data_IF_661309398982
#
_entry.id   IF_661309398982
#
_cell.length_a   1.000
_cell.length_b   1.000
_cell.length_c   1.000
_cell.angle_alpha   90.00
_cell.angle_beta   90.00
_cell.angle_gamma   90.00
#
_symmetry.space_group_name_H-M   'P 1'
#
loop_
_entity.id
_entity.type
_entity.pdbx_description
1 polymer ?
#
# COMPACT_ATOMS: atom_id res chain seq x y z
N UNK A 1 -8.93 -25.73 29.36
CA UNK A 1 -9.48 -24.93 29.40
C UNK A 1 -9.28 -23.74 29.09
N UNK A 2 -8.74 -23.42 27.60
CA UNK A 2 -8.39 -21.69 27.54
C UNK A 2 -8.26 -21.98 25.83
N UNK A 3 -9.70 -21.33 25.73
CA UNK A 3 -10.31 -20.84 24.09
C UNK A 3 -10.83 -19.61 24.42
N UNK A 4 -10.24 -18.45 23.60
CA UNK A 4 -10.55 -16.97 23.17
C UNK A 4 -9.98 -16.07 23.98
N UNK A 5 -8.78 -15.58 23.72
CA UNK A 5 -8.01 -14.91 23.80
C UNK A 5 -7.69 -13.83 22.86
N UNK A 6 -8.21 -14.27 21.42
CA UNK A 6 -7.70 -13.53 20.34
C UNK A 6 -8.82 -12.73 19.68
N UNK A 7 -9.63 -12.43 19.80
CA UNK A 7 -11.09 -11.29 19.50
C UNK A 7 -11.51 -10.06 20.42
N UNK A 8 -10.74 -9.90 20.98
CA UNK A 8 -11.10 -9.07 22.58
C UNK A 8 -10.35 -7.69 21.32
N UNK A 9 -10.55 -7.03 20.61
CA UNK A 9 -10.45 -5.50 20.21
C UNK A 9 -11.09 -4.95 19.11
N UNK A 10 -12.57 -5.55 18.99
CA UNK A 10 -13.36 -4.91 17.67
C UNK A 10 -14.67 -5.64 18.44
N UNK A 11 -15.74 -5.21 19.26
CA UNK A 11 -16.82 -4.90 19.29
C UNK A 11 -17.22 -3.66 19.14
N UNK A 12 -17.43 -3.12 18.31
CA UNK A 12 -18.37 -1.95 18.10
C UNK A 12 -19.50 -3.38 17.42
N UNK A 13 -20.36 -2.91 18.01
CA UNK A 13 -21.70 -4.11 17.85
C UNK A 13 -22.39 -3.49 15.79
N UNK A 14 -21.74 -4.16 15.52
CA UNK A 14 -22.05 -4.79 13.69
C UNK A 14 -22.82 -5.60 13.40
N UNK A 15 -23.94 -4.80 12.85
CA UNK A 15 -24.75 -5.81 12.52
C UNK A 15 -24.58 -6.50 11.02
N UNK A 16 -24.34 -7.78 10.62
CA UNK A 16 -24.19 -8.15 9.55
C UNK A 16 -25.57 -9.20 9.30
N UNK A 17 -26.39 -8.72 8.55
CA UNK A 17 -27.29 -10.02 7.78
C UNK A 17 -27.11 -11.34 7.40
N UNK A 18 -27.69 -11.90 7.99
CA UNK A 18 -27.18 -13.10 7.49
C UNK A 18 -27.81 -13.91 6.53
N UNK A 19 -26.46 -14.48 5.53
CA UNK A 19 -26.46 -14.96 3.92
C UNK A 19 -27.58 -15.22 3.30
N UNK A 20 -28.47 -16.11 3.90
CA UNK A 20 -30.00 -16.37 3.42
C UNK A 20 -30.85 -15.09 3.51
N UNK A 21 -31.39 -14.03 3.93
CA UNK A 21 -31.86 -13.60 4.82
C UNK A 21 -31.24 -11.69 3.27
N UNK A 22 -30.22 -11.93 3.05
CA UNK A 22 -29.54 -10.79 2.12
C UNK A 22 -30.39 -10.63 0.82
N UNK A 23 -30.64 -11.94 0.01
CA UNK A 23 -31.31 -11.66 -1.20
C UNK A 23 -32.46 -11.08 -0.92
N UNK A 24 -32.94 -11.48 -0.09
CA UNK A 24 -34.52 -11.20 0.18
C UNK A 24 -34.91 -9.93 0.46
N UNK A 25 -33.99 -9.44 1.46
CA UNK A 25 -33.64 -7.66 1.38
C UNK A 25 -34.05 -7.08 0.53
N UNK A 26 -32.19 -7.46 -0.16
CA UNK A 26 -32.20 -6.92 -1.35
C UNK A 26 -33.55 -6.72 -2.86
N UNK A 27 -33.70 -7.96 -2.85
CA UNK A 27 -35.05 -8.11 -3.61
C UNK A 27 -36.22 -6.79 -3.83
N UNK A 28 -36.28 -6.97 -1.96
CA UNK A 28 -37.68 -6.59 -1.56
C UNK A 28 -37.71 -4.94 -1.32
N UNK A 29 -36.29 -4.17 -0.97
CA UNK A 29 -35.69 -3.14 -1.17
C UNK A 29 -36.03 -2.51 -2.56
N UNK A 30 -35.40 -2.95 -3.81
CA UNK A 30 -35.17 -2.86 -5.14
C UNK A 30 -36.73 -3.07 -5.69
N UNK A 31 -37.62 -3.84 -5.53
CA UNK A 31 -39.21 -3.34 -5.47
C UNK A 31 -39.51 -2.50 -4.76
N UNK A 32 -39.03 -2.04 -3.38
CA UNK A 32 -39.87 -0.56 -3.10
C UNK A 32 -39.57 0.36 -3.78
N UNK A 33 -38.06 0.72 -4.05
CA UNK A 33 -37.76 1.33 -4.63
C UNK A 33 -38.18 1.84 -5.67
N UNK A 34 -39.06 0.57 -6.78
CA UNK A 34 -39.09 0.80 -7.99
C UNK A 34 -40.56 1.33 -8.22
N UNK A 35 -41.75 0.70 -7.21
CA UNK A 35 -42.87 1.17 -7.25
C UNK A 35 -42.82 2.63 -6.56
N UNK A 36 -41.43 3.35 -5.58
CA UNK A 36 -41.74 4.58 -5.20
C UNK A 36 -41.03 5.46 -6.34
N UNK A 37 -40.27 5.09 -7.42
CA UNK A 37 -40.55 5.19 -8.37
C UNK A 37 -41.33 6.08 -9.47
N UNK A 38 -42.10 4.45 -9.86
CA UNK A 38 -43.68 4.86 -10.44
C UNK A 38 -44.28 5.84 -9.87
N UNK A 39 -44.24 5.70 -8.40
CA UNK A 39 -45.51 6.69 -8.08
C UNK A 39 -45.26 7.70 -7.89
N UNK A 40 -43.96 8.16 -8.08
CA UNK A 40 -43.15 9.76 -8.13
C UNK A 40 -43.19 10.22 -10.09
N UNK A 41 -43.44 9.26 -10.55
CA UNK A 41 -43.71 9.88 -12.12
C UNK A 41 -45.21 9.90 -12.28
N UNK A 42 -46.45 9.46 -11.73
CA UNK A 42 -47.46 9.04 -11.86
C UNK A 42 -47.84 10.53 -10.75
N UNK A 43 -47.11 11.29 -9.74
CA UNK A 43 -47.58 12.31 -9.23
C UNK A 43 -47.22 13.68 -9.82
N UNK A 44 -45.94 13.37 -10.54
CA UNK A 44 -45.58 14.18 -11.55
C UNK A 44 -46.68 14.51 -12.26
N UNK A 45 -47.11 13.56 -12.97
CA UNK A 45 -47.91 13.47 -14.25
C UNK A 45 -49.35 14.47 -13.89
N UNK A 46 -49.58 14.20 -12.59
CA UNK A 46 -51.03 15.10 -11.53
C UNK A 46 -50.59 16.07 -11.34
N UNK A 47 -49.19 16.95 -11.47
CA UNK A 47 -49.09 18.01 -11.40
C UNK A 47 -48.34 18.39 -9.77
N UNK A 48 -48.33 16.94 -8.67
CA UNK A 48 -47.86 17.38 -7.49
C UNK A 48 -46.29 16.90 -7.59
N UNK A 49 -45.15 17.43 -6.65
CA UNK A 49 -43.66 17.29 -6.74
C UNK A 49 -43.82 16.47 -5.43
N UNK A 50 -43.56 15.22 -5.37
CA UNK A 50 -43.18 14.09 -4.76
C UNK A 50 -41.93 13.41 -4.83
N UNK A 51 -40.99 14.49 -5.17
CA UNK A 51 -38.95 14.59 -5.39
C UNK A 51 -39.04 13.55 -3.81
N UNK A 52 -39.21 13.38 -2.75
CA UNK A 52 -39.16 12.87 -1.86
C UNK A 52 -39.17 11.09 -2.36
N UNK A 53 -40.10 10.74 -2.90
CA UNK A 53 -40.08 9.69 -3.31
C UNK A 53 -38.96 9.03 -4.23
N UNK A 54 -38.04 9.72 -4.80
CA UNK A 54 -37.07 9.63 -5.89
C UNK A 54 -36.10 8.91 -4.81
N UNK A 55 -35.98 10.26 -3.60
CA UNK A 55 -34.64 10.32 -2.92
C UNK A 55 -34.96 9.04 -1.73
N UNK A 56 -36.27 8.83 -1.45
CA UNK A 56 -36.16 7.58 -0.90
C UNK A 56 -35.50 6.20 -1.37
N UNK A 57 -36.48 6.12 -2.72
CA UNK A 57 -35.81 5.04 -3.60
C UNK A 57 -34.22 4.77 -3.99
N UNK A 58 -33.52 6.09 -4.51
CA UNK A 58 -32.19 6.38 -4.23
C UNK A 58 -31.54 5.57 -2.92
N UNK A 59 -31.97 6.12 -1.83
CA UNK A 59 -31.75 5.30 -0.16
C UNK A 59 -31.70 4.11 -0.25
N UNK A 60 -32.86 3.51 -0.65
CA UNK A 60 -33.45 2.12 -0.69
C UNK A 60 -32.32 1.50 -1.60
N UNK A 61 -31.52 1.94 -2.87
CA UNK A 61 -30.72 1.65 -3.48
C UNK A 61 -29.48 0.72 -3.09
N UNK A 62 -29.00 2.07 -2.63
CA UNK A 62 -27.70 2.03 -1.75
C UNK A 62 -27.99 0.90 -0.81
N UNK A 63 -29.16 1.00 -0.15
CA UNK A 63 -29.07 0.07 1.19
C UNK A 63 -28.93 -1.17 0.33
N UNK A 64 -29.79 -1.84 -0.35
CA UNK A 64 -29.57 -3.10 -1.31
C UNK A 64 -28.13 -3.05 -2.05
N UNK A 65 -27.17 -2.23 -2.09
CA UNK A 65 -25.95 -2.13 -2.74
C UNK A 65 -24.99 -2.39 -1.84
N UNK A 66 -25.70 -1.95 -0.64
CA UNK A 66 -24.45 -1.85 0.60
C UNK A 66 -24.54 -3.58 1.39
N UNK A 67 -26.38 -3.98 0.89
CA UNK A 67 -26.03 -5.67 1.68
C UNK A 67 -25.25 -6.47 0.58
N UNK A 68 -25.86 -5.88 -0.85
CA UNK A 68 -24.67 -7.23 -1.83
C UNK A 68 -23.08 -7.03 -1.58
N UNK A 69 -22.55 -5.87 -1.20
CA UNK A 69 -21.49 -5.72 -0.93
C UNK A 69 -20.72 -6.45 0.69
N UNK A 70 -21.84 -6.60 1.31
CA UNK A 70 -21.74 -7.18 2.49
C UNK A 70 -21.13 -6.14 3.56
N UNK A 71 -21.89 -5.05 3.60
CA UNK A 71 -21.31 -3.55 4.34
C UNK A 71 -22.16 -3.90 5.85
N UNK A 72 -21.35 -4.01 6.62
CA UNK A 72 -21.76 -4.19 8.19
C UNK A 72 -22.17 -2.83 8.55
N UNK A 73 -23.44 -3.00 9.34
CA UNK A 73 -23.89 -1.58 9.76
C UNK A 73 -23.24 -1.22 11.15
N UNK A 74 -23.08 -0.11 11.84
CA UNK A 74 -22.47 0.08 12.53
C UNK A 74 -23.40 1.29 13.17
N UNK A 75 -22.77 1.29 15.06
CA UNK A 75 -23.78 2.37 15.54
C UNK A 75 -23.30 3.98 14.83
N UNK A 76 -22.45 4.41 14.83
CA UNK A 76 -21.82 5.62 14.12
C UNK A 76 -22.53 5.59 12.54
N UNK A 77 -22.71 4.72 11.51
CA UNK A 77 -23.18 4.13 10.64
C UNK A 77 -25.34 4.83 10.81
N UNK A 78 -25.60 4.08 11.87
CA UNK A 78 -26.86 4.55 12.22
C UNK A 78 -27.39 5.72 12.36
N UNK A 79 -26.39 6.08 13.55
CA UNK A 79 -26.62 7.62 14.37
C UNK A 79 -26.51 8.81 13.18
N UNK A 80 -25.41 8.71 12.30
CA UNK A 80 -25.11 9.71 11.47
C UNK A 80 -26.32 9.40 10.13
N UNK A 81 -26.97 8.71 9.52
CA UNK A 81 -28.11 8.42 9.25
C UNK A 81 -29.61 8.77 9.66
N UNK A 82 -29.57 8.61 10.67
CA UNK A 82 -30.66 9.05 12.01
C UNK A 82 -30.69 10.45 11.36
N UNK A 83 -29.60 10.80 11.63
CA UNK A 83 -29.49 12.41 12.01
C UNK A 83 -29.70 13.74 10.43
N UNK A 84 -29.55 12.59 9.22
CA UNK A 84 -29.33 13.55 8.30
C UNK A 84 -30.78 13.02 8.10
N UNK A 85 -31.82 11.97 8.32
CA UNK A 85 -32.88 11.95 7.76
C UNK A 85 -33.59 12.97 8.83
N UNK A 86 -33.41 13.09 9.98
CA UNK A 86 -33.57 14.17 10.82
C UNK A 86 -33.74 15.39 9.85
N UNK A 87 -32.54 16.18 9.74
CA UNK A 87 -32.41 17.08 8.89
C UNK A 87 -33.00 16.91 7.48
N UNK A 88 -33.06 16.11 6.59
CA UNK A 88 -33.78 16.19 5.22
C UNK A 88 -35.42 16.37 6.02
N UNK A 89 -36.01 16.24 7.20
CA UNK A 89 -37.40 16.05 7.53
C UNK A 89 -37.67 17.52 7.87
N UNK A 90 -36.76 18.21 8.20
CA UNK A 90 -36.61 19.61 8.91
C UNK A 90 -36.71 20.73 7.41
N UNK A 91 -35.54 20.54 6.53
CA UNK A 91 -34.95 21.02 5.80
C UNK A 91 -36.39 20.81 4.47
N UNK A 92 -37.41 19.79 4.50
CA UNK A 92 -38.47 19.31 3.63
C UNK A 92 -39.55 20.54 4.44
N UNK A 93 -39.90 20.69 6.02
CA UNK A 93 -40.39 21.50 6.16
C UNK A 93 -40.33 23.24 6.10
N UNK A 94 -39.12 23.42 5.98
CA UNK A 94 -38.62 24.93 5.95
C UNK A 94 -38.63 24.76 4.57
N UNK A 95 -39.48 24.47 3.40
CA UNK A 95 -39.47 24.68 2.56
C UNK A 95 -37.91 24.73 1.32
N UNK A 96 -36.79 23.82 1.60
CA UNK A 96 -35.34 23.59 1.07
C UNK A 96 -35.57 22.33 1.15
N UNK A 97 -36.46 21.73 -0.46
CA UNK A 97 -36.65 20.52 -1.24
C UNK A 97 -35.38 19.88 -1.45
N UNK A 98 -34.42 20.51 -2.53
CA UNK A 98 -33.17 20.21 -3.06
C UNK A 98 -32.02 19.44 -1.57
N UNK A 99 -32.03 20.25 -0.34
CA UNK A 99 -31.59 20.37 0.58
C UNK A 99 -32.25 18.90 1.64
N UNK A 100 -33.50 18.52 1.51
CA UNK A 100 -33.83 17.80 1.80
C UNK A 100 -33.78 16.41 1.18
N UNK A 101 -33.89 16.45 0.01
CA UNK A 101 -33.59 15.27 -1.42
C UNK A 101 -32.19 15.20 -0.99
N UNK A 102 -31.30 15.82 -1.06
CA UNK A 102 -29.60 15.01 -1.10
C UNK A 102 -29.45 14.79 0.73
N UNK A 103 -30.11 15.20 1.77
CA UNK A 103 -30.17 14.39 2.81
C UNK A 103 -30.94 12.85 3.03
N UNK A 104 -32.01 12.95 2.33
CA UNK A 104 -32.87 11.70 2.64
C UNK A 104 -31.86 10.33 1.75
N UNK A 105 -31.48 10.74 0.52
CA UNK A 105 -31.34 10.21 -0.90
C UNK A 105 -29.59 9.73 -0.22
N UNK A 106 -28.95 10.15 0.38
CA UNK A 106 -27.31 9.98 1.26
C UNK A 106 -27.90 9.17 2.69
N UNK A 107 -29.05 9.07 3.43
CA UNK A 107 -29.04 8.33 3.95
C UNK A 107 -29.14 6.61 4.31
N UNK A 108 -29.22 6.36 3.23
CA UNK A 108 -28.90 4.49 2.63
C UNK A 108 -27.31 4.70 2.89
N UNK A 109 -26.85 5.32 1.75
CA UNK A 109 -25.48 5.30 1.49
C UNK A 109 -24.49 5.34 2.33
N UNK A 110 -24.70 6.62 3.70
CA UNK A 110 -24.46 6.30 4.67
C UNK A 110 -24.51 5.57 5.84
N UNK A 111 -25.54 4.66 5.44
CA UNK A 111 -25.65 3.54 6.25
C UNK A 111 -24.56 2.23 5.82
N UNK A 112 -24.05 2.47 4.88
CA UNK A 112 -23.54 1.29 4.02
C UNK A 112 -22.18 1.76 3.86
N UNK A 113 -21.90 3.39 4.30
CA UNK A 113 -19.81 2.84 4.37
C UNK A 113 -19.67 2.25 4.26
N UNK A 114 -18.38 1.91 3.96
CA UNK A 114 -17.36 1.24 3.86
C UNK A 114 -16.80 1.86 4.84
N UNK A 115 -16.39 0.45 6.39
CA UNK A 115 -15.72 0.36 7.63
C UNK A 115 -14.16 0.54 7.09
N UNK A 116 -13.36 1.32 7.62
CA UNK A 116 -11.89 1.11 7.80
C UNK A 116 -11.18 0.64 8.47
N UNK A 117 -10.05 0.06 8.52
CA UNK A 117 -9.24 -1.04 8.91
C UNK A 117 -8.58 0.22 9.87
N UNK A 118 -7.69 0.12 11.28
CA UNK A 118 -7.30 0.92 11.94
C UNK A 118 -5.65 0.30 12.29
N UNK A 119 -4.73 1.37 12.02
CA UNK A 119 -3.38 0.88 12.30
C UNK A 119 -2.78 -0.01 13.64
N UNK A 120 -2.16 -1.03 13.38
CA UNK A 120 -1.78 -1.48 14.55
C UNK A 120 -0.15 -2.16 15.03
N UNK A 121 0.34 -0.43 14.89
CA UNK A 121 1.52 -0.35 15.56
C UNK A 121 2.39 -0.90 16.95
N UNK A 122 1.49 -1.60 17.70
CA UNK A 122 1.52 -2.42 18.86
C UNK A 122 1.91 -3.98 18.15
N UNK A 123 1.60 -4.14 16.96
CA UNK A 123 2.04 -5.47 16.67
C UNK A 123 3.41 -5.68 15.98
N UNK A 124 3.95 -4.27 16.08
CA UNK A 124 5.73 -4.29 15.09
C UNK A 124 6.48 -5.35 16.06
N UNK A 125 6.60 -5.84 16.68
CA UNK A 125 7.64 -6.89 17.39
C UNK A 125 6.64 -7.80 16.82
N UNK A 126 6.37 -8.23 16.49
CA UNK A 126 5.04 -9.87 15.96
C UNK A 126 5.95 -9.82 14.98
N UNK A 127 5.68 -8.98 13.82
CA UNK A 127 5.61 -8.41 12.07
C UNK A 127 7.17 -8.81 11.99
N UNK A 128 8.20 -7.88 12.66
CA UNK A 128 9.62 -8.20 12.61
C UNK A 128 9.90 -9.45 12.67
N UNK A 129 9.49 -10.02 13.77
CA UNK A 129 9.66 -11.33 14.06
C UNK A 129 9.35 -12.43 12.58
N UNK A 130 8.10 -12.02 12.29
CA UNK A 130 7.93 -12.96 10.69
C UNK A 130 8.53 -12.32 9.34
N UNK A 131 8.80 -10.86 9.41
CA UNK A 131 9.94 -10.16 8.49
C UNK A 131 11.58 -11.32 8.34
N UNK A 132 12.05 -11.24 9.57
CA UNK A 132 12.87 -12.04 10.09
C UNK A 132 13.01 -13.50 9.60
N UNK A 133 11.82 -14.18 9.46
CA UNK A 133 11.71 -15.60 9.25
C UNK A 133 11.80 -15.43 7.49
N UNK A 134 11.32 -14.69 6.77
CA UNK A 134 10.56 -14.60 5.41
C UNK A 134 11.88 -14.33 4.61
N UNK A 135 12.36 -15.74 3.82
CA UNK A 135 13.32 -15.86 2.91
C UNK A 135 12.89 -15.66 1.21
N UNK A 136 13.80 -15.15 0.49
CA UNK A 136 13.49 -14.96 -0.67
C UNK A 136 12.70 -13.77 -1.16
N UNK A 137 12.20 -12.76 -0.11
CA UNK A 137 11.60 -11.85 -0.42
C UNK A 137 12.15 -11.01 0.48
N UNK A 138 13.10 -9.81 -0.05
CA UNK A 138 14.14 -8.69 0.49
C UNK A 138 12.81 -7.86 0.40
N UNK A 139 11.43 -7.44 0.11
CA UNK A 139 10.75 -6.19 0.52
C UNK A 139 9.78 -6.54 1.53
N UNK A 140 9.95 -7.71 1.90
CA UNK A 140 9.10 -8.17 3.65
C UNK A 140 9.51 -7.23 4.22
N UNK A 141 10.64 -6.13 4.61
CA UNK A 141 10.45 -5.37 5.49
C UNK A 141 9.78 -4.29 5.83
N UNK A 142 9.39 -3.79 4.56
CA UNK A 142 7.78 -2.77 4.35
C UNK A 142 6.63 -3.35 4.87
N UNK A 143 6.77 -4.31 5.29
CA UNK A 143 5.39 -4.85 6.09
C UNK A 143 5.41 -3.99 7.45
N UNK A 144 6.86 -3.46 7.65
CA UNK A 144 6.70 -2.69 9.18
C UNK A 144 6.08 -1.23 9.26
N UNK A 145 5.61 -0.59 8.16
CA UNK A 145 4.94 0.44 8.05
C UNK A 145 4.12 0.64 8.90
N UNK A 146 3.82 1.88 9.89
CA UNK A 146 3.55 1.76 10.88
C UNK A 146 1.52 1.95 10.54
N UNK A 147 1.46 2.81 9.71
CA UNK A 147 0.03 3.08 8.76
C UNK A 147 -0.50 1.24 8.29
N UNK A 148 0.10 0.22 8.64
CA UNK A 148 -0.28 -1.25 8.20
C UNK A 148 -1.46 -2.05 9.28
N UNK A 149 -2.16 -2.90 9.07
CA UNK A 149 -2.96 -3.57 9.60
C UNK A 149 -2.73 -5.16 9.49
N UNK A 150 -2.80 -6.33 10.30
CA UNK A 150 -2.08 -7.33 9.59
C UNK A 150 -3.34 -8.17 10.00
N UNK A 151 -3.50 -9.52 9.07
CA UNK A 151 -4.21 -10.27 9.32
C UNK A 151 -2.82 -11.83 9.71
N UNK A 152 -3.45 -12.58 10.40
CA UNK A 152 -2.61 -13.83 11.28
C UNK A 152 -3.00 -15.12 11.06
N UNK A 153 -2.42 -15.77 10.51
CA UNK A 153 -2.94 -17.17 10.71
C UNK A 153 -3.12 -17.54 12.29
N UNK A 154 -3.62 -18.50 12.47
CA UNK A 154 -3.91 -19.00 13.74
C UNK A 154 -2.90 -19.23 14.43
N UNK A 155 -1.45 -19.86 13.98
CA UNK A 155 -0.29 -20.12 14.46
C UNK A 155 0.75 -19.24 14.50
N UNK A 156 0.06 -17.75 14.03
CA UNK A 156 0.88 -16.71 14.20
C UNK A 156 2.12 -16.80 13.31
N UNK A 157 1.98 -17.95 12.23
CA UNK A 157 3.46 -18.28 11.89
C UNK A 157 3.79 -17.43 10.08
N UNK A 158 2.92 -16.85 9.94
CA UNK A 158 2.37 -15.92 8.53
C UNK A 158 1.13 -14.48 8.85
N UNK A 159 1.59 -14.03 7.99
CA UNK A 159 0.87 -12.44 8.09
C UNK A 159 0.69 -11.88 6.93
N UNK A 160 -0.49 -11.62 6.62
CA UNK A 160 -0.72 -10.61 5.17
C UNK A 160 -0.86 -9.02 5.89
N UNK A 161 0.45 -8.04 5.50
CA UNK A 161 0.22 -6.88 6.07
C UNK A 161 -1.12 -6.19 5.29
N UNK A 162 -1.99 -5.33 5.07
CA UNK A 162 -3.11 -4.31 4.47
C UNK A 162 -3.32 -3.44 5.00
N UNK A 163 -3.89 -2.94 4.07
CA UNK A 163 -5.12 -1.39 4.53
C UNK A 163 -6.42 -0.95 3.98
N UNK A 164 -7.24 -0.63 4.59
CA UNK A 164 -8.53 -0.62 4.03
C UNK A 164 -8.92 0.46 3.49
N UNK A 165 -8.84 1.30 2.51
CA UNK A 165 -9.77 2.37 1.89
C UNK A 165 -11.01 2.16 0.74
N UNK A 166 -11.92 3.07 0.83
CA UNK A 166 -12.84 2.93 0.03
C UNK A 166 -13.76 1.59 -0.29
N UNK A 167 -13.54 1.16 1.05
CA UNK A 167 -14.09 -0.38 0.81
C UNK A 167 -13.23 -1.67 0.53
N UNK A 168 -11.85 -1.47 -0.31
CA UNK A 168 -10.75 -1.91 -0.50
C UNK A 168 -9.97 -2.50 0.24
N UNK A 169 -9.72 -3.65 0.88
CA UNK A 169 -8.47 -3.81 1.70
C UNK A 169 -7.28 -3.66 0.17
N UNK A 170 -6.99 -2.71 0.23
CA UNK A 170 -5.18 -3.00 -0.33
C UNK A 170 -3.81 -3.91 0.24
N UNK A 171 -3.81 -5.10 0.25
CA UNK A 171 -2.88 -6.07 0.49
C UNK A 171 -1.63 -5.35 0.17
N UNK A 172 -0.46 -4.91 1.09
CA UNK A 172 1.20 -4.87 0.70
C UNK A 172 1.87 -5.39 0.58
N UNK A 173 2.60 -6.14 -0.93
CA UNK A 173 3.29 -6.98 -1.34
C UNK A 173 2.74 -8.20 -1.15
N UNK A 174 3.74 -9.55 -0.98
CA UNK A 174 3.71 -10.60 -0.24
C UNK A 174 3.30 -11.03 1.14
N UNK A 175 2.53 -12.24 1.56
CA UNK A 175 2.88 -12.48 2.93
C UNK A 175 4.02 -12.76 3.60
N UNK A 176 4.21 -12.27 4.52
CA UNK A 176 5.51 -12.14 5.55
C UNK A 176 5.86 -13.52 6.72
N UNK A 177 6.59 -14.26 6.69
CA UNK A 177 6.69 -15.53 7.59
C UNK A 177 6.74 -16.85 7.07
N UNK A 178 6.14 -17.73 7.36
CA UNK A 178 6.11 -19.52 6.60
C UNK A 178 5.54 -19.46 5.32
N UNK A 179 6.10 -19.30 4.40
CA UNK A 179 5.64 -19.52 3.02
C UNK A 179 4.49 -20.94 2.75
N UNK A 180 5.03 -21.89 3.67
CA UNK A 180 4.06 -23.29 3.74
C UNK A 180 2.29 -22.99 4.14
N UNK A 181 2.39 -21.65 4.91
CA UNK A 181 1.13 -21.18 5.26
C UNK A 181 0.52 -20.15 5.01
N UNK A 182 1.22 -19.90 3.67
CA UNK A 182 0.68 -18.98 2.61
C UNK A 182 -0.47 -19.12 1.84
N UNK A 183 -0.75 -20.14 1.01
CA UNK A 183 -1.76 -20.53 0.65
C UNK A 183 -3.50 -21.10 1.11
N UNK A 184 -3.23 -21.26 2.68
CA UNK A 184 -4.39 -21.08 3.67
C UNK A 184 -4.68 -19.75 3.99
N UNK A 185 -3.78 -18.73 4.16
CA UNK A 185 -3.86 -17.52 4.78
C UNK A 185 -4.01 -16.95 3.68
N UNK A 186 -4.17 -16.81 2.48
CA UNK A 186 -4.63 -16.15 1.31
C UNK A 186 -6.26 -16.30 1.35
N UNK A 187 -6.65 -17.66 1.49
CA UNK A 187 -8.10 -18.21 1.42
C UNK A 187 -8.53 -17.75 2.94
N UNK A 188 -8.27 -17.69 4.14
CA UNK A 188 -8.69 -17.14 5.35
C UNK A 188 -8.69 -15.77 5.17
N UNK A 189 -8.37 -15.03 4.92
CA UNK A 189 -7.62 -13.94 4.59
C UNK A 189 -9.13 -13.32 3.43
N UNK A 190 -9.51 -13.80 2.57
CA UNK A 190 -10.33 -13.72 1.28
C UNK A 190 -11.80 -13.88 2.17
N UNK A 191 -11.95 -15.10 2.92
CA UNK A 191 -13.01 -14.71 3.63
C UNK A 191 -13.29 -13.78 4.83
N UNK A 192 -12.30 -14.04 5.40
CA UNK A 192 -12.09 -12.15 6.11
C UNK A 192 -12.47 -10.71 5.67
N UNK A 193 -11.79 -10.80 4.63
CA UNK A 193 -12.36 -9.80 3.92
C UNK A 193 -13.61 -9.40 3.70
N UNK A 194 -14.38 -10.55 2.93
CA UNK A 194 -15.60 -10.44 2.33
C UNK A 194 -16.47 -10.54 3.73
N UNK A 195 -16.63 -10.64 4.97
CA UNK A 195 -16.92 -10.98 6.21
C UNK A 195 -17.12 -9.45 6.45
N UNK A 196 -16.04 -8.47 6.06
CA UNK A 196 -15.89 -7.01 6.63
C UNK A 196 -16.76 -6.65 5.75
N UNK A 197 -16.76 -7.26 4.33
CA UNK A 197 -17.59 -6.38 3.33
C UNK A 197 -16.38 -5.66 2.29
N UNK A 198 -15.21 -6.28 2.68
CA UNK A 198 -14.13 -5.45 1.77
C UNK A 198 -14.36 -6.40 0.84
N UNK A 199 -13.24 -5.57 -0.41
CA UNK A 199 -12.80 -6.43 -1.72
C UNK A 199 -11.47 -6.27 -1.82
N UNK A 200 -10.91 -6.98 -2.41
CA UNK A 200 -9.54 -7.40 -1.99
C UNK A 200 -8.62 -6.65 -3.76
N UNK A 201 -7.12 -6.11 -3.13
CA UNK A 201 -6.84 -5.37 -4.34
C UNK A 201 -4.94 -5.85 -3.19
N UNK A 202 -4.57 -6.35 -4.99
CA UNK A 202 -3.27 -6.68 -4.16
C UNK A 202 -1.81 -5.76 -4.80
N UNK A 203 -1.31 -5.39 -4.05
CA UNK A 203 -0.18 -4.31 -4.90
C UNK A 203 1.20 -4.41 -4.31
N UNK A 204 2.04 -5.20 -5.70
CA UNK A 204 3.54 -5.48 -5.11
C UNK A 204 3.86 -7.11 -5.37
N UNK A 205 2.48 -8.09 -5.86
CA UNK A 205 2.56 -9.42 -5.24
C UNK A 205 4.03 -10.06 -6.50
N UNK A 206 4.12 -10.72 -5.79
CA UNK A 206 5.33 -11.60 -6.59
C UNK A 206 4.69 -12.80 -7.84
N UNK A 207 5.34 -13.26 -8.16
CA UNK A 207 4.94 -13.97 -9.72
C UNK A 207 4.23 -15.14 -8.92
N UNK A 208 4.87 -15.94 -7.83
CA UNK A 208 4.02 -17.06 -7.23
C UNK A 208 2.53 -16.90 -6.56
N UNK A 209 2.84 -16.04 -5.20
CA UNK A 209 1.38 -15.42 -4.58
C UNK A 209 0.85 -14.89 -5.49
N UNK A 210 1.11 -14.05 -6.77
CA UNK A 210 -0.30 -13.59 -7.75
C UNK A 210 -0.92 -14.92 -8.12
N UNK A 211 -0.20 -16.06 -8.10
CA UNK A 211 -0.82 -17.43 -8.31
C UNK A 211 -1.75 -17.79 -7.14
N UNK A 212 -1.31 -17.53 -6.08
CA UNK A 212 -1.71 -17.97 -4.70
C UNK A 212 -2.94 -17.65 -5.05
N UNK A 213 -3.06 -16.24 -4.87
CA UNK A 213 -4.21 -15.11 -4.69
C UNK A 213 -5.43 -15.54 -5.84
N UNK A 214 -5.01 -15.87 -6.99
CA UNK A 214 -6.29 -16.32 -8.31
C UNK A 214 -6.69 -17.38 -7.70
N UNK A 215 -6.08 -18.30 -7.37
CA UNK A 215 -6.45 -19.97 -7.21
C UNK A 215 -7.25 -19.37 -5.60
N UNK A 216 -6.58 -19.56 -4.71
CA UNK A 216 -7.32 -19.49 -3.13
C UNK A 216 -8.08 -18.13 -2.16
N UNK A 217 -8.13 -16.92 -3.43
CA UNK A 217 -9.19 -16.05 -2.65
C UNK A 217 -10.81 -16.52 -3.56
N UNK A 218 -10.79 -17.26 -3.15
CA UNK A 218 -12.47 -17.80 -3.60
C UNK A 218 -13.72 -17.01 -3.29
N UNK A 219 -13.24 -15.93 -2.55
CA UNK A 219 -14.48 -14.91 -2.09
C UNK A 219 -14.32 -13.88 -2.91
N UNK A 220 -12.71 -13.83 -3.87
CA UNK A 220 -13.08 -12.82 -4.61
C UNK A 220 -12.90 -13.18 -5.96
N UNK A 221 -12.72 -13.88 -6.10
CA UNK A 221 -12.80 -14.64 -7.67
C UNK A 221 -12.72 -13.92 -8.64
N UNK A 222 -11.77 -13.76 -9.91
CA UNK A 222 -11.42 -12.24 -10.83
C UNK A 222 -10.57 -11.60 -10.47
N UNK A 223 -9.65 -11.78 -9.52
CA UNK A 223 -8.32 -10.95 -9.51
C UNK A 223 -7.37 -11.06 -10.46
N UNK A 224 -7.07 -10.24 -11.62
CA UNK A 224 -6.29 -10.11 -12.97
C UNK A 224 -4.45 -9.92 -12.53
N UNK A 225 -3.74 -10.30 -12.50
CA UNK A 225 -2.46 -9.66 -12.46
C UNK A 225 -2.07 -8.81 -13.54
N UNK A 226 -2.16 -7.34 -12.96
CA UNK A 226 -1.79 -6.31 -14.04
C UNK A 226 0.12 -6.06 -13.88
N UNK A 227 1.03 -6.70 -14.17
CA UNK A 227 2.28 -6.30 -14.57
C UNK A 227 2.58 -4.89 -14.26
N UNK A 228 3.28 -4.46 -12.95
CA UNK A 228 3.49 -2.90 -12.65
C UNK A 228 4.87 -2.45 -12.58
N UNK A 229 6.07 -3.46 -12.84
CA UNK A 229 7.44 -3.13 -12.86
C UNK A 229 8.25 -4.32 -12.43
N UNK A 230 8.95 -4.47 -11.56
CA UNK A 230 9.97 -5.18 -11.53
C UNK A 230 10.73 -5.21 -10.44
N UNK A 231 11.44 -5.84 -9.56
CA UNK A 231 12.58 -6.12 -8.36
C UNK A 231 13.81 -5.57 -8.89
N UNK A 232 14.67 -4.85 -8.31
CA UNK A 232 15.91 -4.53 -8.71
C UNK A 232 16.98 -5.38 -7.62
N UNK A 233 17.09 -6.84 -8.14
CA UNK A 233 17.61 -7.54 -6.39
C UNK A 233 19.35 -7.98 -6.96
N UNK A 234 20.30 -7.41 -6.19
CA UNK A 234 21.35 -7.45 -6.75
C UNK A 234 21.81 -8.48 -5.82
N UNK A 235 22.14 -10.05 -6.67
CA UNK A 235 22.98 -11.45 -6.08
C UNK A 235 24.01 -11.03 -5.50
N UNK A 236 24.39 -10.99 -4.35
CA UNK A 236 25.81 -10.46 -3.71
C UNK A 236 27.06 -10.73 -4.05
N UNK A 237 26.71 -12.59 -4.42
CA UNK A 237 27.86 -13.49 -4.94
C UNK A 237 27.97 -13.25 -6.38
N UNK A 238 27.42 -12.95 -7.19
CA UNK A 238 27.56 -12.72 -8.56
C UNK A 238 27.55 -11.41 -8.93
N UNK A 239 27.18 -10.46 -8.00
CA UNK A 239 27.79 -9.20 -8.34
C UNK A 239 29.05 -8.81 -8.68
N UNK A 240 29.31 -8.70 -9.69
CA UNK A 240 31.06 -8.06 -10.14
C UNK A 240 30.75 -7.04 -11.47
N UNK A 241 31.80 -5.86 -11.07
CA UNK A 241 31.46 -4.58 -12.09
C UNK A 241 32.16 -5.13 -13.19
N UNK A 242 32.09 -6.55 -13.69
CA UNK A 242 33.01 -6.99 -15.23
C UNK A 242 33.10 -6.07 -16.11
N UNK A 243 32.96 -6.11 -17.15
CA UNK A 243 33.03 -5.80 -19.12
C UNK A 243 32.48 -4.09 -18.88
N UNK A 244 31.79 -3.99 -20.27
CA UNK A 244 31.45 -2.98 -21.15
C UNK A 244 30.01 -2.30 -20.27
N UNK A 245 28.91 -3.13 -19.76
CA UNK A 245 27.92 -2.71 -19.13
C UNK A 245 28.04 -1.83 -17.79
N UNK A 246 29.07 -2.10 -17.14
CA UNK A 246 28.83 -1.68 -15.64
C UNK A 246 29.88 -0.23 -15.72
N UNK A 247 30.21 0.44 -17.25
CA UNK A 247 31.25 1.40 -17.45
C UNK A 247 31.02 2.51 -16.38
N UNK A 248 29.95 2.95 -16.64
CA UNK A 248 29.29 3.89 -15.89
C UNK A 248 29.41 4.22 -14.24
N UNK A 249 28.88 2.89 -13.87
CA UNK A 249 29.00 2.48 -12.91
C UNK A 249 30.49 2.35 -12.12
N UNK A 250 31.31 1.90 -12.40
CA UNK A 250 32.70 1.99 -11.75
C UNK A 250 33.07 3.93 -12.17
N UNK A 251 32.87 4.51 -13.40
CA UNK A 251 32.89 5.91 -13.54
C UNK A 251 32.43 6.85 -11.99
N UNK A 252 31.25 6.33 -11.83
CA UNK A 252 30.92 6.89 -10.60
C UNK A 252 31.74 6.74 -9.58
N UNK A 253 31.50 5.41 -8.68
CA UNK A 253 32.73 4.94 -7.94
C UNK A 253 34.02 5.43 -8.02
N UNK A 254 34.45 5.34 -9.23
CA UNK A 254 35.97 6.16 -9.19
C UNK A 254 36.14 7.19 -8.78
N UNK A 255 34.50 8.16 -9.40
CA UNK A 255 34.61 9.44 -8.96
C UNK A 255 34.49 10.02 -7.55
N UNK A 256 34.11 9.37 -6.55
CA UNK A 256 33.45 9.51 -5.33
C UNK A 256 34.84 9.38 -4.83
N UNK A 257 35.56 8.49 -4.95
CA UNK A 257 36.87 8.28 -4.49
C UNK A 257 37.55 9.37 -4.42
N UNK A 258 37.89 9.71 -6.23
CA UNK A 258 38.77 10.81 -6.20
C UNK A 258 38.81 12.03 -5.42
N UNK A 259 36.78 12.16 -5.51
CA UNK A 259 36.28 13.58 -3.91
C UNK A 259 36.82 12.60 -2.65
N UNK A 260 37.30 12.31 -2.23
CA UNK A 260 37.18 11.65 -0.97
C UNK A 260 36.40 11.13 -0.19
N UNK A 261 35.42 10.23 -0.88
CA UNK A 261 34.08 9.97 -0.03
C UNK A 261 34.76 8.65 0.62
N UNK A 262 34.61 8.53 1.69
CA UNK A 262 34.30 6.97 3.08
C UNK A 262 32.81 7.14 3.18
N UNK A 263 32.61 5.75 2.89
CA UNK A 263 31.64 5.26 3.06
C UNK A 263 31.80 4.15 5.04
N UNK A 264 30.48 3.99 5.58
CA UNK A 264 30.54 3.50 6.69
C UNK A 264 28.73 2.90 6.73
N UNK A 265 28.88 1.84 7.07
CA UNK A 265 27.34 0.53 7.88
C UNK A 265 27.72 0.35 9.41
N UNK A 266 26.52 1.09 9.59
CA UNK A 266 25.91 1.30 11.48
C UNK A 266 24.59 0.93 11.46
N UNK A 267 24.28 -0.20 12.56
CA UNK A 267 23.28 -0.25 12.76
C UNK A 267 21.92 0.91 13.12
N UNK A 268 20.85 1.54 12.85
CA UNK A 268 19.96 2.32 13.06
C UNK A 268 20.40 2.36 14.42
N UNK A 269 19.60 1.65 15.09
CA UNK A 269 19.78 1.71 16.40
C UNK A 269 21.19 1.82 17.61
N UNK A 270 22.30 2.21 16.53
CA UNK A 270 23.87 2.32 17.19
C UNK A 270 24.26 3.71 16.89
N UNK A 271 23.26 4.63 16.29
CA UNK A 271 22.99 5.64 15.57
C UNK A 271 23.32 6.48 16.71
N UNK A 272 24.86 7.75 17.05
CA UNK A 272 24.58 8.91 18.24
C UNK A 272 23.47 9.68 17.93
N UNK A 273 23.39 10.34 18.96
CA UNK A 273 21.85 11.62 18.76
C UNK A 273 22.89 12.63 18.07
N UNK A 274 23.53 12.87 17.79
CA UNK A 274 24.61 13.73 17.21
C UNK A 274 24.52 13.50 15.54
N UNK A 275 25.13 12.60 15.06
CA UNK A 275 25.41 12.05 14.00
C UNK A 275 23.69 11.95 13.73
N UNK A 276 22.75 10.95 13.68
CA UNK A 276 21.24 11.35 13.81
C UNK A 276 20.67 12.74 13.23
N UNK A 277 21.21 14.12 14.49
CA UNK A 277 20.76 15.11 13.77
C UNK A 277 21.20 15.66 12.53
N UNK A 278 22.89 14.76 12.68
CA UNK A 278 23.50 15.31 11.06
C UNK A 278 22.69 14.97 10.05
N UNK A 279 22.15 13.41 10.06
CA UNK A 279 21.26 12.78 9.23
C UNK A 279 20.26 13.21 8.70
N UNK A 280 19.60 13.36 9.54
CA UNK A 280 18.01 14.78 9.51
C UNK A 280 18.25 16.09 8.80
N UNK A 281 19.65 16.58 8.90
CA UNK A 281 19.90 18.02 8.33
C UNK A 281 20.14 18.02 6.73
N UNK A 282 20.57 16.86 6.93
CA UNK A 282 20.51 16.30 4.80
C UNK A 282 19.25 16.29 4.31
N UNK A 283 18.21 15.74 5.39
CA UNK A 283 17.09 15.50 4.35
C UNK A 283 16.15 16.61 4.82
N UNK A 284 16.38 17.48 5.53
CA UNK A 284 15.70 19.11 5.50
C UNK A 284 16.24 19.50 4.80
N UNK A 285 17.06 20.05 3.92
CA UNK A 285 18.05 20.14 2.70
C UNK A 285 16.63 20.61 1.46
N UNK A 286 16.31 19.34 1.74
CA UNK A 286 15.33 19.08 0.20
C UNK A 286 13.90 19.59 0.46
N UNK A 287 13.76 20.44 1.78
CA UNK A 287 12.10 21.17 1.48
C UNK A 287 11.20 20.48 1.17
N UNK A 288 11.51 19.24 0.82
CA UNK A 288 10.67 17.51 0.48
C UNK A 288 9.86 16.98 1.74
N UNK A 289 9.07 17.84 2.81
CA UNK A 289 8.76 17.36 3.88
C UNK A 289 9.18 15.70 3.84
N UNK A 290 10.05 15.17 4.91
CA UNK A 290 10.18 13.78 5.58
C UNK A 290 9.29 13.15 5.56
N UNK A 291 10.00 11.47 4.48
CA UNK A 291 9.30 10.48 4.22
C UNK A 291 7.87 10.42 4.47
N UNK A 292 6.67 11.34 3.66
CA UNK A 292 5.34 11.07 4.49
C UNK A 292 4.04 10.64 3.12
N UNK A 293 5.00 10.12 2.49
CA UNK A 293 3.88 9.15 1.42
C UNK A 293 4.64 7.76 1.06
N UNK A 294 4.07 6.86 0.45
CA UNK A 294 3.99 5.23 0.34
C UNK A 294 3.42 4.42 1.53
N UNK A 295 3.07 3.39 0.84
CA UNK A 295 2.90 2.42 1.73
C UNK A 295 3.48 1.03 1.51
N UNK A 296 3.53 0.51 0.16
CA UNK A 296 3.85 -0.93 0.05
C UNK A 296 5.04 -1.11 0.21
N UNK A 297 5.97 -0.09 -0.52
CA UNK A 297 7.67 -0.35 -0.76
C UNK A 297 8.30 1.08 -0.14
N UNK A 298 7.84 1.62 0.64
CA UNK A 298 8.62 2.60 1.43
C UNK A 298 8.36 2.60 2.82
N UNK A 299 9.27 2.23 4.13
CA UNK A 299 8.76 2.60 5.32
C UNK A 299 8.73 4.46 6.02
N UNK A 300 7.99 4.18 7.01
CA UNK A 300 7.95 5.13 7.89
C UNK A 300 9.36 5.50 8.79
N UNK A 301 9.09 6.83 9.86
CA UNK A 301 9.82 6.50 10.60
C UNK A 301 11.36 6.41 10.73
N UNK A 302 11.82 7.45 10.06
CA UNK A 302 13.13 7.47 9.25
C UNK A 302 13.81 7.92 10.35
N UNK A 303 15.41 7.37 11.03
CA UNK A 303 15.88 7.43 11.92
C UNK A 303 15.58 7.52 12.87
N UNK A 304 14.61 7.10 13.47
CA UNK A 304 14.18 7.15 14.91
C UNK A 304 14.34 5.62 16.02
N UNK A 305 14.74 5.03 14.74
CA UNK A 305 15.01 3.50 15.37
C UNK A 305 13.83 2.90 16.47
N UNK A 306 12.53 2.75 15.99
CA UNK A 306 11.88 2.08 15.97
C UNK A 306 11.67 0.46 15.43
N UNK A 307 11.88 0.55 13.97
CA UNK A 307 11.90 -0.35 13.14
C UNK A 307 13.11 -0.98 13.62
N UNK A 308 13.56 -2.35 13.96
CA UNK A 308 13.91 -2.87 14.45
C UNK A 308 15.37 -3.71 13.55
N UNK A 309 16.38 -3.72 13.82
CA UNK A 309 17.23 -4.38 13.04
C UNK A 309 17.78 -3.27 11.55
N UNK A 310 17.36 -2.31 11.62
CA UNK A 310 17.77 -1.77 10.04
C UNK A 310 19.18 -0.93 10.07
N UNK A 311 19.20 -1.52 9.12
CA UNK A 311 21.05 -0.51 8.65
C UNK A 311 21.04 0.64 7.93
N UNK A 312 22.23 1.48 8.31
CA UNK A 312 22.41 2.83 7.66
C UNK A 312 23.77 3.27 7.15
N UNK A 313 23.87 2.89 5.79
CA UNK A 313 24.71 3.61 4.92
C UNK A 313 25.11 4.62 4.95
N UNK A 314 26.25 5.82 5.59
CA UNK A 314 26.57 6.88 5.78
C UNK A 314 27.86 6.98 4.62
N UNK A 315 27.80 8.56 4.28
CA UNK A 315 28.69 8.65 3.27
C UNK A 315 29.72 10.15 3.65
N UNK A 316 31.02 10.37 3.88
CA UNK A 316 31.60 11.51 4.02
C UNK A 316 32.07 11.72 3.57
N UNK A 317 32.51 13.29 3.38
CA UNK A 317 33.43 13.94 2.22
C UNK A 317 34.94 13.88 2.75
N UNK A 318 35.90 14.25 1.99
CA UNK A 318 37.09 14.65 2.70
C UNK A 318 37.21 15.23 4.06
N UNK A 319 36.78 15.80 4.47
CA UNK A 319 36.42 17.17 5.59
C UNK A 319 35.97 16.27 6.86
N UNK A 320 35.14 14.94 6.62
CA UNK A 320 34.32 14.14 7.53
C UNK A 320 33.08 14.89 7.38
N UNK A 321 32.42 15.63 6.86
CA UNK A 321 31.12 16.07 6.98
C UNK A 321 29.98 14.97 5.80
N UNK A 322 29.35 14.89 6.81
CA UNK A 322 27.93 13.89 6.16
C UNK A 322 27.29 14.25 5.07
N UNK A 323 27.60 13.81 3.76
CA UNK A 323 26.94 14.43 2.24
C UNK A 323 25.98 13.28 1.97
N UNK A 324 25.53 12.05 2.56
CA UNK A 324 24.37 11.50 2.41
C UNK A 324 24.71 10.34 2.81
N UNK A 325 22.74 9.37 2.99
CA UNK A 325 23.17 8.06 3.78
C UNK A 325 21.98 7.42 2.98
N UNK A 326 22.43 6.03 3.39
CA UNK A 326 20.78 4.75 2.26
C UNK A 326 20.49 3.95 3.77
N UNK A 327 19.27 4.14 3.92
CA UNK A 327 18.35 3.37 4.91
C UNK A 327 18.68 1.42 4.37
N UNK A 328 18.30 0.94 5.19
CA UNK A 328 18.04 -0.43 4.66
C UNK A 328 17.07 -0.80 5.66
N UNK A 329 16.31 -1.84 5.35
CA UNK A 329 15.95 -2.81 5.98
C UNK A 329 16.04 -4.37 5.81
N UNK A 330 16.24 -5.27 6.96
CA UNK A 330 16.54 -6.46 6.93
C UNK A 330 15.39 -7.65 7.03
N UNK A 331 15.79 -8.36 6.13
CA UNK A 331 15.02 -10.08 6.32
C UNK A 331 15.82 -10.98 5.93
N UNK A 332 15.10 -12.09 6.23
CA UNK A 332 15.62 -13.59 5.96
C UNK A 332 17.08 -13.87 6.96
N UNK A 333 17.16 -13.31 8.18
CA UNK A 333 17.72 -13.67 9.79
C UNK A 333 18.35 -12.95 9.14
N UNK A 334 19.09 -11.97 8.77
CA UNK A 334 20.30 -11.02 8.18
C UNK A 334 20.59 -11.34 7.08
N UNK A 335 19.81 -11.78 6.13
CA UNK A 335 20.75 -12.41 4.74
C UNK A 335 20.22 -11.77 3.49
N UNK A 336 19.12 -11.09 4.12
CA UNK A 336 18.63 -10.23 2.66
C UNK A 336 18.24 -8.16 2.90
N UNK A 337 18.98 -7.57 2.39
CA UNK A 337 18.59 -6.04 2.52
C UNK A 337 17.31 -5.60 1.38
N UNK A 338 17.04 -4.42 2.16
CA UNK A 338 16.28 -3.48 1.28
C UNK A 338 16.34 -2.23 1.32
N UNK A 339 16.76 -1.50 0.60
CA UNK A 339 16.60 -0.05 0.80
C UNK A 339 15.76 0.40 0.70
N UNK A 340 15.29 1.25 1.51
CA UNK A 340 13.95 2.08 1.83
C UNK A 340 14.17 3.10 1.19
N UNK A 341 15.34 4.12 1.72
CA UNK A 341 15.54 5.48 1.09
C UNK A 341 16.94 5.84 1.05
N UNK A 342 17.11 6.61 0.24
CA UNK A 342 18.98 7.24 -0.51
C UNK A 342 18.40 8.72 -0.18
N UNK A 343 19.10 9.20 0.72
CA UNK A 343 19.46 10.77 1.20
C UNK A 343 20.41 10.99 0.46
N UNK A 344 21.13 12.43 -0.03
CA UNK A 344 22.04 12.64 0.15
C UNK A 344 22.09 14.69 -0.36
N UNK A 345 23.41 15.60 0.21
CA UNK A 345 23.11 16.91 0.13
C UNK A 345 23.18 17.22 -1.58
N UNK A 346 22.52 18.62 -1.89
CA UNK A 346 22.56 19.32 -2.93
C UNK A 346 23.57 19.30 -3.66
N UNK A 347 24.58 19.61 -2.93
CA UNK A 347 26.24 19.35 -3.58
C UNK A 347 27.18 18.20 -3.25
N UNK A 348 26.44 16.90 -2.94
CA UNK A 348 27.21 15.49 -2.81
C UNK A 348 27.86 15.53 -4.30
N UNK A 349 28.89 14.99 -4.61
CA UNK A 349 29.87 14.19 -5.69
C UNK A 349 28.61 13.37 -6.50
N UNK A 350 28.71 13.71 -8.00
CA UNK A 350 27.58 12.76 -8.74
C UNK A 350 28.33 11.24 -8.85
N UNK A 351 27.33 10.21 -8.29
CA UNK A 351 27.71 8.85 -7.90
C UNK A 351 27.82 8.42 -6.52
N UNK A 352 27.41 9.03 -5.69
CA UNK A 352 27.24 9.02 -4.27
C UNK A 352 26.27 7.39 -3.98
N UNK A 353 25.46 7.61 -4.52
CA UNK A 353 24.20 6.83 -4.67
C UNK A 353 24.60 5.63 -4.63
N UNK A 354 25.60 5.05 -5.82
CA UNK A 354 26.53 4.30 -6.46
C UNK A 354 27.27 3.74 -5.57
N UNK A 355 28.00 4.96 -5.48
CA UNK A 355 29.67 4.54 -4.28
C UNK A 355 28.74 3.94 -2.38
N UNK A 356 27.43 3.98 -2.30
CA UNK A 356 27.29 3.69 -1.07
C UNK A 356 26.54 1.96 -1.37
N UNK A 357 25.76 2.19 -2.49
CA UNK A 357 25.77 0.41 -2.82
C UNK A 357 27.07 -0.60 -3.01
N UNK A 358 27.92 0.03 -3.49
CA UNK A 358 28.85 -1.00 -4.19
C UNK A 358 29.76 -1.50 -2.99
N UNK A 359 29.90 -0.03 -2.07
CA UNK A 359 30.29 -0.64 -0.73
C UNK A 359 29.59 -1.36 0.01
N UNK A 360 28.72 -1.13 -0.02
CA UNK A 360 27.37 -2.17 0.92
C UNK A 360 27.51 -3.38 0.34
N UNK A 361 27.69 -3.60 -0.97
CA UNK A 361 28.01 -5.15 -1.87
C UNK A 361 29.03 -6.12 -0.63
N UNK A 362 30.52 -4.73 -1.08
CA UNK A 362 32.04 -5.42 -0.15
C UNK A 362 31.10 -5.71 1.43
N UNK A 363 30.63 -5.15 1.68
CA UNK A 363 30.08 -5.31 3.74
C UNK A 363 29.31 -6.38 3.28
N UNK A 364 28.42 -6.24 3.00
CA UNK A 364 27.68 -7.57 2.36
C UNK A 364 28.02 -9.00 2.25
N UNK A 365 28.39 -9.02 1.96
CA UNK A 365 30.47 -10.25 1.51
C UNK A 365 30.63 -10.83 2.67
N UNK A 366 31.13 -9.79 3.54
CA UNK A 366 32.03 -10.39 4.25
C UNK A 366 31.24 -10.60 5.85
N UNK A 367 29.41 -10.17 5.70
CA UNK A 367 28.75 -10.37 6.71
C UNK A 367 27.44 -12.09 6.25
N UNK A 368 27.79 -11.72 5.07
CA UNK A 368 27.17 -13.33 4.44
C UNK A 368 25.68 -12.86 3.99
N UNK A 369 25.74 -12.00 3.83
CA UNK A 369 24.28 -11.15 3.45
C UNK A 369 24.40 -11.61 1.41
N UNK A 370 23.02 -12.23 1.56
CA UNK A 370 23.27 -13.04 -0.01
C UNK A 370 22.37 -12.08 -1.16
N UNK A 371 21.16 -10.76 -0.83
CA UNK A 371 20.59 -10.39 -1.80
C UNK A 371 20.40 -8.85 -1.32
N UNK A 372 20.96 -7.77 -2.56
CA UNK A 372 19.88 -6.51 -1.62
C UNK A 372 19.52 -5.68 -2.92
N UNK A 373 17.87 -6.07 -2.40
CA UNK A 373 17.20 -4.96 -3.12
C UNK A 373 17.33 -3.45 -3.25
N UNK A 374 17.26 -2.91 -4.46
CA UNK A 374 17.63 -1.14 -4.32
C UNK A 374 16.37 -0.62 -4.63
N UNK A 375 15.27 -1.30 -5.21
CA UNK A 375 14.22 -0.43 -5.40
C UNK A 375 12.91 -1.30 -6.46
N UNK A 376 11.58 -1.02 -6.18
CA UNK A 376 11.06 -1.09 -7.55
C UNK A 376 11.28 -0.49 -8.74
N UNK A 377 11.60 -0.92 -10.04
CA UNK A 377 11.27 -0.21 -11.22
C UNK A 377 9.92 -0.31 -11.80
N UNK A 378 9.43 0.65 -12.01
CA UNK A 378 7.86 0.23 -12.17
C UNK A 378 8.24 0.75 -13.97
N UNK A 379 7.19 -0.84 -14.40
CA UNK A 379 7.09 -0.58 -16.03
C UNK A 379 8.44 -0.30 -16.73
N UNK A 380 9.42 -1.23 -16.60
CA UNK A 380 11.17 -0.74 -17.08
C UNK A 380 10.48 -1.66 -18.57
N UNK A 381 9.77 -2.16 -18.93
CA UNK A 381 9.84 -2.59 -20.32
C UNK A 381 9.26 -1.42 -21.22
N UNK A 382 8.38 -0.73 -20.66
CA UNK A 382 7.90 0.59 -21.14
C UNK A 382 9.03 1.88 -21.46
N UNK A 383 9.91 1.34 -20.93
CA UNK A 383 11.07 2.59 -20.44
C UNK A 383 12.16 2.03 -21.56
N UNK A 384 12.45 1.12 -21.57
CA UNK A 384 13.46 -0.26 -22.31
C UNK A 384 13.28 0.16 -23.62
N UNK A 385 11.72 -0.16 -24.58
CA UNK A 385 11.19 -0.03 -25.87
C UNK A 385 11.54 1.08 -26.76
N UNK A 386 12.43 1.48 -27.30
CA UNK A 386 12.17 2.48 -28.25
C UNK A 386 11.12 2.22 -29.64
N UNK A 387 10.26 1.46 -29.52
CA UNK A 387 9.25 0.94 -30.92
C UNK A 387 8.19 0.75 -30.14
N UNK A 388 7.13 1.80 -29.65
CA UNK A 388 5.91 1.43 -28.57
C UNK A 388 4.59 1.14 -29.56
N UNK A 389 3.44 0.40 -29.80
CA UNK A 389 2.64 0.38 -29.84
C UNK A 389 1.52 1.14 -29.77
N UNK A 390 0.41 1.59 -30.36
CA UNK A 390 -0.50 2.69 -30.23
C UNK A 390 -0.83 2.50 -28.30
N UNK A 391 -1.75 1.32 -27.95
CA UNK A 391 -1.74 1.06 -26.39
C UNK A 391 -0.10 1.29 -25.19
N UNK A 392 0.59 0.86 -26.05
CA UNK A 392 2.02 1.19 -25.29
C UNK A 392 2.36 3.09 -24.86
N UNK A 393 1.84 3.37 -26.17
CA UNK A 393 2.31 4.80 -26.53
C UNK A 393 0.88 5.80 -24.87
N UNK A 394 -0.21 4.74 -25.36
CA UNK A 394 -1.34 5.49 -24.31
C UNK A 394 -1.09 5.21 -22.61
N UNK A 395 -0.38 3.92 -22.35
CA UNK A 395 -0.20 3.81 -20.84
C UNK A 395 1.09 4.58 -20.77
N UNK A 396 2.22 4.68 -21.40
CA UNK A 396 2.84 5.97 -21.44
C UNK A 396 2.44 6.79 -20.84
N UNK A 397 2.13 7.61 -21.98
CA UNK A 397 1.45 8.68 -21.64
C UNK A 397 0.38 9.02 -20.05
N UNK A 398 -0.07 7.35 -19.30
CA UNK A 398 -0.95 7.63 -18.57
C UNK A 398 0.04 7.81 -16.92
N UNK A 399 1.46 7.08 -17.24
CA UNK A 399 2.31 7.13 -16.33
C UNK A 399 2.89 8.09 -15.96
N UNK A 400 2.86 9.22 -17.31
CA UNK A 400 3.92 10.33 -17.11
C UNK A 400 2.97 11.67 -16.45
N UNK A 401 1.79 11.20 -16.82
CA UNK A 401 0.88 12.39 -15.67
C UNK A 401 1.31 11.81 -14.14
N UNK A 402 1.73 10.88 -13.84
CA UNK A 402 1.93 10.52 -12.20
C UNK A 402 3.64 10.49 -11.98
N UNK A 403 4.33 11.19 -12.99
CA UNK A 403 5.47 12.07 -12.89
C UNK A 403 5.69 12.57 -11.74
N UNK A 404 4.58 13.65 -11.40
CA UNK A 404 4.70 14.81 -10.18
C UNK A 404 4.99 13.94 -9.31
N UNK A 405 4.93 12.88 -9.17
CA UNK A 405 4.41 11.82 -7.95
C UNK A 405 5.70 10.61 -7.17
N UNK A 406 5.85 10.56 -8.60
CA UNK A 406 7.43 9.58 -8.41
C UNK A 406 8.07 9.92 -9.84
N UNK A 407 9.56 10.16 -9.90
CA UNK A 407 9.88 10.05 -10.82
C UNK A 407 10.48 9.19 -11.67
N UNK A 408 9.93 8.31 -12.32
CA UNK A 408 9.84 7.10 -12.42
C UNK A 408 11.02 6.55 -13.70
N UNK A 409 11.63 7.80 -14.24
CA UNK A 409 12.21 7.44 -15.44
C UNK A 409 13.69 7.48 -15.28
N UNK A 410 13.92 8.25 -14.23
CA UNK A 410 14.93 8.80 -13.33
C UNK A 410 15.48 7.53 -12.41
N UNK A 411 14.58 7.16 -11.67
CA UNK A 411 14.46 6.09 -11.08
C UNK A 411 15.01 4.94 -11.61
N UNK A 412 14.37 4.78 -12.99
CA UNK A 412 14.97 3.09 -13.86
C UNK A 412 16.19 3.44 -14.08
N UNK A 413 16.26 4.65 -14.51
CA UNK A 413 17.81 4.71 -15.39
C UNK A 413 18.72 4.55 -14.26
N UNK A 414 19.01 4.89 -12.94
CA UNK A 414 19.76 4.70 -11.52
C UNK A 414 19.43 3.62 -11.85
N UNK A 415 18.21 2.62 -11.32
CA UNK A 415 18.49 1.42 -11.25
C UNK A 415 19.12 0.25 -12.34
N UNK A 416 18.89 0.91 -13.11
CA UNK A 416 19.71 -0.31 -14.36
C UNK A 416 20.96 0.05 -14.79
N UNK A 417 21.90 0.63 -14.00
CA UNK A 417 23.28 0.74 -13.61
C UNK A 417 24.02 -0.23 -13.31
N UNK A 418 23.06 -0.78 -12.25
CA UNK A 418 23.17 -2.33 -11.61
C UNK A 418 22.88 -3.25 -12.34
N UNK A 419 22.17 -3.67 -13.48
CA UNK A 419 21.90 -4.95 -14.45
C UNK A 419 21.21 -5.96 -13.68
N UNK A 420 20.75 -5.79 -12.68
CA UNK A 420 19.89 -6.60 -11.51
C UNK A 420 18.76 -6.73 -11.43
N UNK A 421 17.92 -7.03 -12.44
CA UNK A 421 16.48 -6.67 -12.72
C UNK A 421 15.91 -8.22 -12.51
N UNK A 422 15.33 -8.46 -11.42
CA UNK A 422 15.06 -9.82 -10.80
C UNK A 422 13.23 -9.72 -11.65
N UNK A 423 12.49 -10.32 -10.40
CA UNK A 423 11.17 -10.77 -10.98
C UNK A 423 10.31 -9.81 -11.00
N UNK A 424 9.24 -10.21 -11.91
CA UNK A 424 8.04 -8.53 -12.36
C UNK A 424 7.06 -8.77 -10.96
N UNK A 425 6.67 -7.73 -10.55
CA UNK A 425 5.44 -7.57 -9.60
C UNK A 425 4.41 -7.12 -9.96
N UNK A 426 3.21 -7.47 -9.50
CA UNK A 426 1.81 -7.58 -10.12
C UNK A 426 0.87 -6.78 -9.10
N UNK A 427 -0.06 -5.97 -9.88
CA UNK A 427 -1.02 -5.24 -9.03
C UNK A 427 -2.18 -6.61 -9.49
N UNK A 428 -2.94 -7.12 -8.52
CA UNK A 428 -3.69 -8.01 -8.82
C UNK A 428 -5.03 -7.15 -7.94
N UNK A 429 -6.34 -7.30 -9.57
CA UNK A 429 -7.61 -5.89 -9.43
C UNK A 429 -8.42 -7.27 -10.01
N UNK A 430 -9.89 -6.46 -9.57
CA UNK A 430 -11.01 -6.86 -10.18
C UNK A 430 -11.51 -5.88 -11.52
N UNK A 431 -11.57 -6.25 -12.47
CA UNK A 431 -12.17 -5.22 -13.54
C UNK A 431 -13.16 -4.13 -13.05
N UNK A 432 -14.04 -4.77 -12.73
CA UNK A 432 -15.35 -4.05 -11.75
C UNK A 432 -15.27 -3.12 -10.77
N UNK A 433 -13.75 -2.93 -10.12
CA UNK A 433 -13.46 -2.36 -9.23
C UNK A 433 -12.53 -1.80 -9.40
N UNK A 434 -11.78 -1.60 -10.90
CA UNK A 434 -10.58 -1.27 -11.38
C UNK A 434 -10.18 0.59 -10.40
N UNK A 435 -11.60 1.48 -10.91
CA UNK A 435 -11.57 2.52 -10.30
C UNK A 435 -11.47 2.80 -8.76
N UNK A 436 -12.13 2.30 -8.13
CA UNK A 436 -12.45 2.31 -6.92
C UNK A 436 -10.95 1.85 -6.28
N UNK A 437 -10.36 1.05 -6.56
CA UNK A 437 -9.26 -0.23 -6.22
C UNK A 437 -7.83 0.50 -6.65
N UNK A 438 -7.94 1.39 -7.71
CA UNK A 438 -6.70 2.09 -8.25
C UNK A 438 -7.00 3.58 -7.26
N UNK A 439 -8.21 4.17 -7.06
CA UNK A 439 -8.16 5.18 -6.00
C UNK A 439 -7.68 5.01 -4.64
N UNK A 440 -8.34 3.75 -4.08
CA UNK A 440 -7.38 3.51 -3.05
C UNK A 440 -5.93 3.19 -3.01
N UNK A 441 -5.48 2.34 -3.94
CA UNK A 441 -3.58 2.24 -3.83
C UNK A 441 -3.42 3.62 -4.19
N UNK A 442 -3.68 3.94 -5.05
CA UNK A 442 -2.82 5.48 -5.14
C UNK A 442 -3.32 6.17 -3.78
N UNK A 443 -4.44 6.62 -3.26
CA UNK A 443 -4.61 7.43 -2.27
C UNK A 443 -3.59 6.63 -0.68
N UNK A 444 -3.68 5.66 -1.00
CA UNK A 444 -2.52 4.94 0.46
C UNK A 444 -1.08 5.25 0.04
N UNK A 445 -0.14 4.72 -1.52
CA UNK A 445 0.61 5.44 -1.80
C UNK A 445 1.26 6.64 -1.79
N UNK A 446 0.18 7.87 -2.50
CA UNK A 446 0.74 8.67 -2.51
C UNK A 446 -0.03 10.47 -1.39
N UNK A 447 -0.68 10.00 -0.63
CA UNK A 447 -1.46 10.86 0.28
C UNK A 447 -0.36 10.81 0.99
N UNK A 448 -0.06 11.95 1.74
CA UNK A 448 0.77 12.30 2.73
C UNK A 448 0.10 11.74 4.15
N UNK A 449 0.71 11.08 4.83
CA UNK A 449 0.38 11.02 5.87
C UNK A 449 0.42 11.55 7.28
N UNK A 450 -0.30 11.96 8.03
CA UNK A 450 -0.70 13.08 8.92
C UNK A 450 1.07 12.74 10.03
N UNK A 451 1.48 13.67 10.31
CA UNK A 451 2.88 13.86 11.13
C UNK A 451 2.91 13.39 12.32
N UNK A 452 3.14 12.01 12.52
CA UNK A 452 3.27 11.92 13.87
C UNK A 452 5.26 11.93 14.30
N UNK A 453 5.69 11.95 15.23
CA UNK A 453 6.82 12.90 15.64
C UNK A 453 6.95 11.66 16.95
#
# INVERSE_FOLDING_TARGET
MARNSTLTAYREASFTTAPMVRPVLMTALLGVSLVLIYEAVQATHEGVNHAWFVAASLSGVFVARGLHLHRPITLPHLTIAVFALACANVAYRAEHPAVGFGLLASTGFILMLPQSSRPQPQQMYRVAALVDRTIDDPLAPFALHSSKTYYFNAQSTAAIAYRTRFGIAVVAGDPIGDRAAFGELVGEFSEFAMNHGWRIAVLGAGPEVSGLWRERAAEHRGLRPVPIGRDVVIEVDRFDMVGRKYRNLRQAVSRTKNFGVRTEVIAEGALPPALRADLLGVVDEWHAGRQSRGFSMILDHLLDGRNPHMLVVLARDAEDRVVGFQRYGVSGGGRELSLDVPWRRKDAPNGLDERMVVDLVAYARAQGIRRISLAFAAFPELFADKQRSRTQQLMYLLVHLGDPLIRLESLYRYLRKFHALSDQRYALIRWREVLIAGAAMLSLEFVPHRRQY
#
